data_IF_151058413963
#
_entry.id   IF_151058413963
#
_cell.length_a   1.000
_cell.length_b   1.000
_cell.length_c   1.000
_cell.angle_alpha   90.00
_cell.angle_beta   90.00
_cell.angle_gamma   90.00
#
_symmetry.space_group_name_H-M   'P 1'
#
loop_
_entity.id
_entity.type
_entity.pdbx_description
1 polymer ?
#
# COMPACT_ATOMS: atom_id res chain seq x y z
N UNK A 1 9.10 -17.17 -9.94
CA UNK A 1 8.53 -15.63 -9.08
C UNK A 1 7.78 -15.49 -7.91
N UNK A 2 7.61 -14.13 -7.42
CA UNK A 2 6.21 -14.03 -6.69
C UNK A 2 4.96 -13.58 -7.40
N UNK A 3 3.36 -14.34 -6.66
CA UNK A 3 2.43 -14.06 -7.77
C UNK A 3 2.19 -12.35 -7.29
N UNK A 4 1.65 -11.79 -8.55
CA UNK A 4 0.81 -10.52 -8.03
C UNK A 4 -0.67 -10.50 -8.32
N UNK A 5 -1.26 -10.09 -7.69
CA UNK A 5 -2.57 -10.09 -7.66
C UNK A 5 -3.01 -8.45 -7.67
N UNK A 6 -3.97 -8.16 -8.16
CA UNK A 6 -4.67 -7.02 -8.35
C UNK A 6 -5.82 -7.08 -7.08
N UNK A 7 -5.31 -5.85 -6.68
CA UNK A 7 -6.74 -5.43 -5.61
C UNK A 7 -8.26 -4.77 -5.80
N UNK A 8 -8.68 -5.25 -5.25
CA UNK A 8 -10.74 -3.95 -5.50
C UNK A 8 -10.01 -2.59 -5.11
N UNK A 9 -11.06 -2.05 -5.35
CA UNK A 9 -10.87 -0.82 -5.15
C UNK A 9 -10.61 -0.35 -3.92
N UNK A 10 -9.92 0.42 -3.52
CA UNK A 10 -9.00 1.20 -2.69
C UNK A 10 -9.32 2.25 -2.31
N UNK A 11 -9.75 2.70 -1.13
CA UNK A 11 -9.41 4.69 -0.92
C UNK A 11 -8.91 4.78 -0.10
N UNK A 12 -7.61 5.07 -0.53
CA UNK A 12 -6.70 5.94 0.63
C UNK A 12 -6.46 6.49 1.47
N UNK A 13 -6.43 6.29 2.77
CA UNK A 13 -6.70 7.80 4.10
C UNK A 13 -5.25 7.77 3.94
N UNK A 14 -4.90 7.63 4.51
CA UNK A 14 -3.32 8.17 4.54
C UNK A 14 -1.95 7.65 3.63
N UNK A 15 -1.04 8.29 3.36
CA UNK A 15 0.08 8.25 3.02
C UNK A 15 1.55 8.65 3.50
N UNK A 16 2.29 8.17 3.89
CA UNK A 16 3.61 8.61 4.58
C UNK A 16 4.61 8.05 4.33
N UNK A 17 5.89 8.61 3.74
CA UNK A 17 7.26 8.23 3.08
C UNK A 17 7.75 7.99 4.73
N UNK A 18 9.08 6.98 4.59
CA UNK A 18 9.39 6.19 5.72
C UNK A 18 10.83 5.56 5.11
N UNK A 19 11.86 5.26 5.62
CA UNK A 19 12.67 5.08 5.51
C UNK A 19 14.15 5.57 6.11
N UNK A 20 15.27 5.83 5.80
CA UNK A 20 16.30 6.57 6.27
C UNK A 20 16.59 7.87 5.41
N UNK A 21 16.04 8.30 4.37
CA UNK A 21 15.92 8.45 3.23
C UNK A 21 14.70 9.06 2.85
N UNK A 22 13.73 8.81 3.59
CA UNK A 22 12.24 8.70 3.24
C UNK A 22 11.98 8.15 2.16
N UNK A 23 12.25 7.47 1.39
CA UNK A 23 12.31 6.86 0.06
C UNK A 23 11.59 5.62 -0.48
N UNK A 24 10.78 5.50 0.89
CA UNK A 24 9.57 4.56 0.73
C UNK A 24 8.12 4.81 1.24
N UNK A 25 6.85 4.74 0.57
CA UNK A 25 6.03 4.84 0.54
C UNK A 25 4.92 3.84 1.74
N UNK A 26 4.33 4.82 2.96
CA UNK A 26 3.34 3.42 3.34
C UNK A 26 2.08 4.07 2.81
N UNK A 27 1.06 3.01 3.05
CA UNK A 27 -0.56 3.87 2.22
C UNK A 27 -1.30 3.24 3.51
N UNK A 28 -2.15 3.54 3.99
CA UNK A 28 -3.39 3.03 4.90
C UNK A 28 -4.12 2.84 3.97
N UNK A 29 -4.93 1.87 3.77
CA UNK A 29 -6.09 1.80 2.76
C UNK A 29 -7.16 1.23 3.01
N UNK A 30 -8.09 1.44 2.78
CA UNK A 30 -9.54 1.22 3.08
C UNK A 30 -9.98 0.10 1.79
N UNK A 31 -10.35 -0.83 1.97
CA UNK A 31 -11.14 -1.84 0.53
C UNK A 31 -12.71 -1.30 0.76
N UNK A 32 -13.30 -1.24 -0.61
CA UNK A 32 -14.36 -0.54 -0.58
C UNK A 32 -15.04 -2.06 -0.77
N UNK A 33 -16.59 -1.78 0.12
CA UNK A 33 -17.53 -2.71 -0.02
C UNK A 33 -17.15 -3.51 1.55
N UNK A 34 -15.75 -3.70 2.04
CA UNK A 34 -15.65 -4.83 3.49
C UNK A 34 -15.21 -3.78 4.24
N UNK A 35 -14.79 -2.74 4.00
CA UNK A 35 -14.60 -1.95 5.18
C UNK A 35 -13.21 -2.35 5.61
N UNK A 36 -12.57 -3.20 5.50
CA UNK A 36 -11.15 -3.58 6.01
C UNK A 36 -10.17 -2.43 5.89
N UNK A 37 -9.25 -2.02 6.46
CA UNK A 37 -8.03 -1.20 6.24
C UNK A 37 -7.17 -2.60 6.40
N UNK A 38 -5.85 -1.82 5.30
CA UNK A 38 -5.10 -2.79 5.01
C UNK A 38 -3.88 -1.71 4.61
N UNK A 39 -2.48 -2.37 5.38
CA UNK A 39 -1.16 -1.77 5.08
C UNK A 39 -0.65 -2.30 3.48
N UNK A 40 0.04 -0.85 2.73
CA UNK A 40 0.60 -1.05 2.08
C UNK A 40 2.01 -0.36 2.11
N UNK A 41 3.02 -0.92 1.50
CA UNK A 41 4.01 -0.68 0.88
C UNK A 41 4.78 -1.01 -0.26
N UNK A 42 5.15 0.50 -0.71
CA UNK A 42 5.92 0.88 -2.08
C UNK A 42 7.54 1.25 -1.97
N UNK A 43 7.90 0.52 -1.77
CA UNK A 43 9.39 0.44 -1.81
C UNK A 43 10.41 0.87 -2.86
N UNK A 44 10.60 1.98 -2.24
CA UNK A 44 11.75 2.71 -3.03
C UNK A 44 10.48 3.41 -4.51
N UNK A 45 10.03 4.13 -3.98
CA UNK A 45 8.47 4.54 -4.91
C UNK A 45 8.08 6.14 -4.50
N UNK A 46 8.85 7.13 -3.29
CA UNK A 46 8.60 7.74 -2.93
C UNK A 46 8.65 9.13 -4.01
N UNK A 47 9.31 8.95 -5.08
CA UNK A 47 9.42 9.77 -5.70
C UNK A 47 8.12 9.39 -7.37
N UNK A 48 7.39 8.35 -6.83
CA UNK A 48 5.96 7.87 -8.23
C UNK A 48 5.23 8.01 -7.34
N UNK A 49 4.69 8.04 -6.10
CA UNK A 49 3.47 7.92 -5.44
C UNK A 49 3.37 9.88 -5.07
N UNK A 50 3.04 10.59 -5.68
CA UNK A 50 2.49 12.01 -4.84
C UNK A 50 1.42 11.81 -3.75
N UNK A 51 1.63 12.88 -2.85
CA UNK A 51 0.97 13.23 -1.72
C UNK A 51 -0.36 12.97 -2.18
N UNK A 52 -0.88 13.73 -3.19
CA UNK A 52 -2.31 14.00 -3.75
C UNK A 52 -2.71 12.69 -4.12
N UNK A 53 -2.09 11.37 -4.03
CA UNK A 53 -2.87 9.90 -3.87
C UNK A 53 -3.89 9.77 -2.38
N UNK A 54 -3.28 10.51 -1.71
CA UNK A 54 -4.60 10.59 -0.30
C UNK A 54 -5.62 11.04 -0.36
N UNK A 55 -6.49 10.12 0.24
CA UNK A 55 -8.22 10.63 0.18
C UNK A 55 -8.70 10.17 -1.63
N UNK A 56 -7.72 9.46 -2.60
CA UNK A 56 -7.97 8.67 -3.43
C UNK A 56 -8.46 7.42 -3.72
N UNK A 57 -9.31 6.90 -4.81
CA UNK A 57 -10.28 5.69 -5.25
C UNK A 57 -8.89 5.18 -6.47
N UNK A 58 -8.52 4.14 -5.79
CA UNK A 58 -7.04 3.36 -6.44
C UNK A 58 -7.31 1.95 -6.77
N UNK A 59 -6.79 1.25 -7.36
CA UNK A 59 -6.06 -0.41 -7.57
C UNK A 59 -4.79 -0.33 -7.59
N UNK A 60 -4.69 -1.64 -6.82
CA UNK A 60 -3.10 -1.94 -6.44
C UNK A 60 -3.18 -2.87 -7.69
N UNK A 61 -1.72 -3.28 -7.83
CA UNK A 61 -1.08 -4.60 -8.27
C UNK A 61 -0.08 -4.71 -7.04
N UNK A 62 -0.55 -5.96 -6.23
CA UNK A 62 0.68 -6.30 -5.07
C UNK A 62 1.08 -7.77 -4.77
N UNK A 63 1.54 -7.44 -4.59
CA UNK A 63 2.36 -9.11 -3.68
C UNK A 63 2.27 -9.07 -2.28
N UNK A 64 1.83 -9.88 -1.55
CA UNK A 64 1.58 -10.01 -0.24
C UNK A 64 2.44 -9.96 0.52
N UNK A 65 2.91 -9.84 1.28
CA UNK A 65 3.84 -9.90 2.59
C UNK A 65 3.38 -9.98 3.78
N UNK A 66 4.72 -10.47 4.54
CA UNK A 66 4.27 -10.67 5.98
C UNK A 66 4.86 -10.15 6.86
N UNK A 67 4.36 -9.00 7.60
CA UNK A 67 5.25 -8.00 8.46
C UNK A 67 5.17 -8.55 9.93
N UNK A 68 6.51 -9.15 10.36
CA UNK A 68 6.63 -9.79 11.93
C UNK A 68 6.97 -8.18 12.87
N UNK A 69 6.64 -7.63 14.04
CA UNK A 69 6.98 -6.88 14.43
C UNK A 69 5.88 -7.03 16.02
N UNK A 70 7.27 -7.14 17.04
CA UNK A 70 6.48 -7.11 18.34
C UNK A 70 5.89 -8.64 18.71
N UNK A 71 6.39 -9.93 18.18
CA UNK A 71 5.86 -11.09 17.72
C UNK A 71 4.57 -10.89 16.71
N UNK A 72 3.76 -10.20 16.72
CA UNK A 72 3.17 -10.02 15.75
C UNK A 72 3.56 -10.03 14.35
N UNK A 73 2.81 -11.26 13.41
CA UNK A 73 2.52 -11.21 12.10
C UNK A 73 1.19 -10.72 11.58
N UNK A 74 1.44 -9.10 10.53
CA UNK A 74 0.19 -8.92 9.73
C UNK A 74 0.61 -9.18 8.08
N UNK A 75 -0.46 -9.01 7.54
CA UNK A 75 0.16 -9.29 5.96
C UNK A 75 0.27 -7.53 5.88
N UNK A 76 0.96 -7.68 4.73
CA UNK A 76 0.92 -6.48 4.16
C UNK A 76 1.30 -6.40 2.60
N UNK A 77 0.67 -5.51 1.99
CA UNK A 77 0.60 -5.00 0.57
C UNK A 77 1.66 -4.88 0.14
N UNK A 78 2.26 -5.47 -0.63
CA UNK A 78 3.63 -4.48 -1.33
C UNK A 78 3.65 -4.34 -2.58
N UNK A 79 3.89 -2.88 -2.91
CA UNK A 79 2.88 -2.66 -4.19
C UNK A 79 3.80 -2.82 -5.12
N UNK A 80 3.57 -3.30 -6.39
CA UNK A 80 3.85 -3.53 -7.59
C UNK A 80 3.79 -2.53 -8.86
N UNK A 81 2.74 -1.82 -8.70
CA UNK A 81 2.06 -0.64 -9.20
C UNK A 81 0.62 -0.12 -8.94
N UNK A 82 0.08 0.87 -9.44
CA UNK A 82 -0.84 1.30 -9.11
C UNK A 82 -1.73 2.31 -10.24
N UNK A 83 -2.49 2.46 -9.82
CA UNK A 83 -3.66 3.27 -10.97
C UNK A 83 -4.79 4.28 -10.17
N UNK A 84 -4.95 5.22 -9.98
CA UNK A 84 -6.34 5.94 -9.89
C UNK A 84 -7.41 5.89 -10.41
N UNK A 85 -8.59 5.27 -9.76
CA UNK A 85 -9.76 5.39 -10.17
C UNK A 85 -10.57 6.06 -10.65
#
# INVERSE_FOLDING_TARGET
PEPIFASLPLRVKKRKAFGHYREHISLEVTEEGSGITLQAKAWRQADQIPESIQGQRIRLAYTPGINAYNGIASVELRVRDWEVL
#
